data_IF_576480160878
#
_entry.id   IF_576480160878
#
_cell.length_a   1.000
_cell.length_b   1.000
_cell.length_c   1.000
_cell.angle_alpha   90.00
_cell.angle_beta   90.00
_cell.angle_gamma   90.00
#
_symmetry.space_group_name_H-M   'P 1'
#
loop_
_entity.id
_entity.type
_entity.pdbx_description
1 polymer ?
#
# COMPACT_ATOMS: atom_id res chain seq x y z
N UNK A 1 -2.03 -29.07 17.76
CA UNK A 1 -2.63 -27.73 16.50
C UNK A 1 -2.38 -26.36 17.04
N UNK A 2 -4.33 -26.36 17.54
CA UNK A 2 -4.03 -25.47 18.32
C UNK A 2 -3.29 -24.36 19.19
N UNK A 3 -2.76 -24.93 20.09
CA UNK A 3 -2.16 -24.72 21.21
C UNK A 3 -0.85 -24.09 20.69
N UNK A 4 -0.50 -25.00 19.50
CA UNK A 4 1.01 -24.59 19.29
C UNK A 4 0.57 -23.28 18.23
N UNK A 5 -0.17 -22.84 17.04
CA UNK A 5 -0.38 -22.10 16.39
C UNK A 5 -1.10 -20.45 17.61
N UNK A 6 -1.60 -20.72 18.65
CA UNK A 6 -1.56 -19.93 19.58
C UNK A 6 -0.25 -19.05 20.31
N UNK A 7 0.72 -20.52 20.27
CA UNK A 7 1.74 -19.86 21.03
C UNK A 7 2.56 -19.18 20.11
N UNK A 8 2.71 -19.72 18.99
CA UNK A 8 3.06 -18.79 17.70
C UNK A 8 3.12 -17.55 17.40
N UNK A 9 0.90 -16.92 17.32
CA UNK A 9 0.57 -16.24 17.22
C UNK A 9 1.01 -14.69 18.52
N UNK A 10 1.35 -15.34 19.35
CA UNK A 10 1.71 -14.57 20.87
C UNK A 10 2.86 -14.22 20.67
N UNK A 11 3.66 -14.88 20.47
CA UNK A 11 5.19 -14.83 19.83
C UNK A 11 5.56 -13.67 19.00
N UNK A 12 4.80 -13.86 18.06
CA UNK A 12 5.40 -13.18 17.10
C UNK A 12 4.20 -11.69 17.07
N UNK A 13 2.93 -11.81 18.30
CA UNK A 13 2.71 -10.14 18.88
C UNK A 13 3.87 -9.49 19.33
N UNK A 14 3.92 -10.57 20.57
CA UNK A 14 5.07 -9.94 21.22
C UNK A 14 6.23 -9.51 20.70
N UNK A 15 7.28 -10.07 19.69
CA UNK A 15 8.32 -9.55 18.91
C UNK A 15 7.62 -8.07 17.99
N UNK A 16 6.49 -8.37 17.47
CA UNK A 16 6.31 -7.00 16.83
C UNK A 16 5.98 -5.83 17.88
N UNK A 17 5.56 -6.36 18.84
CA UNK A 17 5.42 -4.93 20.10
C UNK A 17 6.71 -4.14 20.55
N UNK A 18 8.01 -5.40 20.78
CA UNK A 18 9.10 -4.68 21.07
C UNK A 18 9.58 -3.94 20.24
N UNK A 19 9.87 -4.39 18.58
CA UNK A 19 10.36 -3.69 17.09
C UNK A 19 10.05 -2.25 17.52
N UNK A 20 8.21 -2.18 17.53
CA UNK A 20 8.01 -0.84 17.27
C UNK A 20 7.94 0.13 18.47
N UNK A 21 8.18 -0.37 19.59
CA UNK A 21 9.10 -0.05 21.33
C UNK A 21 10.10 0.58 21.21
N UNK A 22 11.37 0.17 20.21
CA UNK A 22 12.25 0.03 19.79
C UNK A 22 12.47 1.29 19.22
N UNK A 23 11.82 1.47 18.12
CA UNK A 23 11.39 2.21 16.66
C UNK A 23 11.17 3.56 17.46
N UNK A 24 10.00 3.82 18.06
CA UNK A 24 9.72 4.69 19.42
C UNK A 24 10.41 5.48 20.00
N UNK A 25 11.53 4.75 20.40
CA UNK A 25 12.35 5.24 21.49
C UNK A 25 13.47 5.90 20.80
N UNK A 26 14.15 5.08 19.77
CA UNK A 26 15.00 6.01 18.49
C UNK A 26 14.67 7.36 18.05
N UNK A 27 13.34 6.88 17.68
CA UNK A 27 12.29 8.83 17.64
C UNK A 27 12.34 9.55 18.59
N UNK A 28 12.11 9.12 19.91
CA UNK A 28 11.49 10.20 20.57
C UNK A 28 13.29 10.33 21.25
N UNK A 29 14.43 9.52 21.15
CA UNK A 29 15.62 10.17 21.19
C UNK A 29 16.26 11.14 20.41
N UNK A 30 15.36 11.73 19.32
CA UNK A 30 15.90 11.93 18.20
C UNK A 30 16.67 11.05 17.35
N UNK A 31 17.31 9.98 17.71
CA UNK A 31 18.30 9.56 16.99
C UNK A 31 18.01 8.50 15.72
N UNK A 32 18.08 9.61 14.66
CA UNK A 32 17.01 9.44 12.96
C UNK A 32 18.32 8.54 12.73
N UNK A 33 19.64 8.82 13.02
CA UNK A 33 20.48 7.63 11.42
C UNK A 33 20.40 6.44 12.46
N UNK A 34 20.53 6.13 13.69
CA UNK A 34 20.12 4.46 13.93
C UNK A 34 18.57 4.30 13.84
N UNK A 35 17.77 4.74 13.78
CA UNK A 35 16.01 4.52 13.23
C UNK A 35 16.10 4.59 11.83
N UNK A 36 16.99 4.94 10.99
CA UNK A 36 16.91 4.49 9.38
C UNK A 36 17.80 3.60 9.21
N UNK A 37 19.08 3.05 10.04
CA UNK A 37 19.64 2.09 9.78
C UNK A 37 18.72 1.09 10.43
N UNK A 38 18.09 1.11 11.32
CA UNK A 38 17.14 0.06 12.16
C UNK A 38 16.11 -0.59 11.13
N UNK A 39 15.32 0.51 10.71
CA UNK A 39 14.10 0.43 9.16
C UNK A 39 15.08 -0.31 8.19
N UNK A 40 15.76 0.18 7.99
CA UNK A 40 16.81 -0.20 6.52
C UNK A 40 17.50 -1.97 6.50
N UNK A 41 17.56 -1.96 8.15
CA UNK A 41 17.94 -3.65 8.37
C UNK A 41 16.31 -4.54 8.10
N UNK A 42 15.38 -4.18 8.60
CA UNK A 42 14.48 -4.72 8.37
C UNK A 42 14.05 -4.86 7.11
N UNK A 43 14.03 -4.00 5.85
CA UNK A 43 14.33 -4.14 4.47
C UNK A 43 15.07 -4.89 4.17
N UNK A 44 16.03 -4.72 4.15
CA UNK A 44 17.06 -6.07 3.55
C UNK A 44 16.80 -7.18 3.98
N UNK A 45 16.34 -7.78 4.49
CA UNK A 45 15.54 -8.96 4.89
C UNK A 45 14.71 -9.06 3.59
N UNK A 46 14.26 -8.31 3.29
CA UNK A 46 12.55 -8.45 2.43
C UNK A 46 13.61 -7.71 1.06
N UNK A 47 13.90 -9.18 0.39
CA UNK A 47 14.05 -8.70 -1.00
C UNK A 47 15.12 -8.21 -1.45
N UNK A 48 16.15 -8.26 -3.09
CA UNK A 48 16.86 -7.93 -3.61
C UNK A 48 15.80 -6.42 -4.41
N UNK A 49 16.55 -5.54 -4.19
CA UNK A 49 15.83 -4.25 -4.91
C UNK A 49 15.93 -4.11 -6.02
N UNK A 50 14.78 -4.90 -7.19
CA UNK A 50 14.96 -4.69 -8.70
C UNK A 50 13.98 -3.27 -9.22
N UNK A 51 15.23 -1.99 -8.60
CA UNK A 51 14.77 -0.90 -8.83
C UNK A 51 14.29 -0.78 -10.45
N UNK A 52 13.36 -0.47 -10.40
CA UNK A 52 12.70 -0.21 -11.61
C UNK A 52 12.36 1.37 -12.88
N UNK A 53 11.78 2.04 -11.57
CA UNK A 53 11.71 3.05 -11.80
C UNK A 53 12.68 3.89 -11.50
N UNK A 54 13.80 3.77 -10.84
CA UNK A 54 14.69 4.79 -9.75
C UNK A 54 14.82 5.88 -9.18
N UNK A 55 12.80 6.05 -8.31
CA UNK A 55 12.37 6.82 -7.83
C UNK A 55 12.63 5.88 -6.50
N UNK A 56 13.36 5.96 -5.05
CA UNK A 56 13.27 5.03 -4.13
C UNK A 56 12.51 5.15 -3.28
N UNK A 57 11.78 5.92 -3.34
CA UNK A 57 10.28 5.96 -2.85
C UNK A 57 9.19 5.04 -3.42
N UNK A 58 9.00 4.82 -4.98
CA UNK A 58 7.73 4.31 -5.45
C UNK A 58 8.47 2.58 -5.44
N UNK A 59 9.85 2.47 -5.85
CA UNK A 59 10.19 1.44 -5.97
C UNK A 59 10.36 0.78 -4.51
N UNK A 60 10.28 1.05 -3.36
CA UNK A 60 10.18 0.82 -2.43
C UNK A 60 8.74 0.26 -1.80
N UNK A 61 7.89 1.09 -2.03
CA UNK A 61 6.58 0.78 -2.18
C UNK A 61 5.94 -0.01 -3.18
N UNK A 62 6.78 -0.50 -4.43
CA UNK A 62 5.80 -1.56 -5.40
C UNK A 62 6.73 -2.38 -4.78
N UNK A 63 8.25 -2.89 -4.51
CA UNK A 63 8.36 -3.95 -4.16
C UNK A 63 7.61 -4.75 -2.87
N UNK A 64 7.42 -3.81 -1.80
CA UNK A 64 6.30 -4.32 -0.93
C UNK A 64 5.03 -5.07 -1.36
N UNK A 65 4.22 -4.18 -1.89
CA UNK A 65 3.38 -4.60 -2.07
C UNK A 65 3.33 -6.11 -3.57
N UNK A 66 3.86 -5.51 -4.18
CA UNK A 66 4.28 -7.08 -5.19
C UNK A 66 4.78 -8.04 -4.14
N UNK A 67 5.50 -8.42 -2.87
CA UNK A 67 5.95 -9.26 -2.49
C UNK A 67 4.52 -9.89 -1.63
N UNK A 68 3.76 -8.71 -1.10
CA UNK A 68 2.47 -9.10 -0.81
C UNK A 68 1.32 -9.84 -2.20
N UNK A 69 1.00 -9.48 -2.57
CA UNK A 69 0.70 -9.67 -4.13
C UNK A 69 1.13 -10.62 -4.53
N UNK A 70 2.22 -11.47 -4.71
CA UNK A 70 2.79 -12.81 -4.75
C UNK A 70 2.55 -13.50 -4.17
N UNK A 71 2.44 -13.41 -2.60
CA UNK A 71 1.55 -14.32 -1.73
C UNK A 71 0.50 -14.69 -1.97
N UNK A 72 -0.59 -13.61 -1.96
CA UNK A 72 -1.85 -13.98 -2.19
C UNK A 72 -1.85 -14.53 -4.35
N UNK A 73 -0.85 -14.64 -4.77
CA UNK A 73 -0.96 -15.02 -6.46
C UNK A 73 -1.94 -14.46 -7.21
N UNK A 74 -1.65 -13.15 -6.83
CA UNK A 74 -2.05 -11.79 -7.76
C UNK A 74 -1.03 -11.55 -8.71
N UNK A 75 -1.34 -11.52 -10.15
CA UNK A 75 -0.57 -10.85 -11.05
C UNK A 75 -0.36 -9.36 -10.93
N UNK A 76 0.81 -9.23 -11.16
CA UNK A 76 0.70 -7.45 -11.49
C UNK A 76 1.17 -7.38 -12.60
N UNK A 77 0.71 -6.13 -13.35
CA UNK A 77 1.07 -5.85 -14.57
C UNK A 77 1.18 -3.93 -14.41
N UNK A 78 2.17 -3.71 -14.68
CA UNK A 78 3.01 -2.32 -14.85
C UNK A 78 3.51 -1.68 -15.62
N UNK A 79 3.07 -0.21 -15.82
CA UNK A 79 3.27 0.32 -17.06
C UNK A 79 3.84 1.68 -16.46
N UNK A 80 5.23 1.63 -15.55
CA UNK A 80 5.51 3.56 -14.73
C UNK A 80 6.85 4.42 -15.75
N UNK A 81 6.29 5.07 -16.02
CA UNK A 81 7.01 6.43 -16.60
C UNK A 81 7.14 7.62 -16.02
N UNK A 82 8.51 7.28 -14.98
CA UNK A 82 8.12 8.89 -13.57
C UNK A 82 9.70 9.16 -13.94
N UNK A 83 10.24 10.06 -13.78
CA UNK A 83 11.72 10.32 -13.35
C UNK A 83 12.06 10.26 -11.78
N UNK A 84 13.41 10.25 -11.40
CA UNK A 84 14.07 9.98 -10.73
C UNK A 84 13.89 10.63 -9.05
N UNK A 85 13.67 11.82 -9.37
CA UNK A 85 13.22 13.11 -8.79
C UNK A 85 12.21 13.95 -9.35
N UNK A 86 11.03 13.73 -8.24
CA UNK A 86 9.63 14.26 -8.21
C UNK A 86 9.67 15.51 -7.38
N UNK A 87 8.45 16.75 -7.59
CA UNK A 87 8.60 17.23 -6.62
C UNK A 87 7.48 16.89 -5.51
N UNK A 88 6.84 15.50 -6.16
CA UNK A 88 5.83 15.52 -4.85
C UNK A 88 6.66 14.71 -3.52
N UNK A 89 6.25 15.33 -2.87
CA UNK A 89 6.63 14.70 -0.97
C UNK A 89 6.43 12.97 -1.14
N UNK A 90 7.97 12.82 -0.46
CA UNK A 90 8.15 10.99 -0.68
C UNK A 90 6.66 10.55 0.46
N UNK A 91 6.35 10.77 1.74
CA UNK A 91 5.26 11.11 2.64
C UNK A 91 4.40 11.01 1.69
N UNK A 92 3.57 11.91 1.15
CA UNK A 92 2.45 11.34 0.29
C UNK A 92 2.61 10.50 -1.23
N UNK A 93 3.49 10.07 -1.75
CA UNK A 93 3.70 9.13 -2.63
C UNK A 93 3.83 7.83 -1.79
N UNK A 94 4.31 7.61 -0.65
CA UNK A 94 4.07 6.67 0.22
C UNK A 94 2.42 6.15 0.83
N UNK A 95 2.26 7.15 1.19
CA UNK A 95 0.75 6.97 1.64
C UNK A 95 -0.30 7.23 0.47
N UNK A 96 -0.28 7.78 -0.50
CA UNK A 96 -1.38 7.29 -1.86
C UNK A 96 -0.87 5.87 -2.49
N UNK A 97 0.16 5.71 -2.71
CA UNK A 97 0.80 4.36 -3.48
C UNK A 97 0.26 3.06 -2.43
N UNK A 98 0.70 3.35 -1.19
CA UNK A 98 0.57 2.60 -0.58
C UNK A 98 -1.53 1.76 -0.35
N UNK A 99 -1.79 2.99 0.39
CA UNK A 99 -4.00 2.65 0.88
C UNK A 99 -4.10 2.58 -0.57
N UNK A 100 -3.58 3.12 -2.01
CA UNK A 100 -4.22 2.49 -3.25
C UNK A 100 -3.79 1.04 -4.21
N UNK A 101 -2.77 0.38 -3.13
CA UNK A 101 -2.30 -1.07 -3.87
C UNK A 101 -2.75 -1.89 -2.71
N UNK A 102 -2.98 -1.73 -1.38
CA UNK A 102 -3.46 -2.23 -0.24
C UNK A 102 -4.82 -2.61 -0.67
N UNK A 103 -5.80 -1.64 -1.24
CA UNK A 103 -7.64 -1.34 -1.40
C UNK A 103 -7.09 -2.39 -2.74
N UNK A 104 -6.52 -2.66 -3.40
CA UNK A 104 -6.62 -3.31 -5.00
C UNK A 104 -6.12 -4.34 -5.02
N UNK A 105 -5.04 -5.24 -3.78
CA UNK A 105 -4.75 -6.61 -3.12
C UNK A 105 -5.88 -6.98 -2.46
N UNK A 106 -6.35 -6.22 -1.73
CA UNK A 106 -7.36 -6.97 -1.01
C UNK A 106 -8.51 -7.18 -1.56
N UNK A 107 -9.05 -6.25 -2.50
CA UNK A 107 -10.02 -6.44 -3.47
C UNK A 107 -10.10 -8.13 -4.55
N UNK A 108 -8.50 -7.96 -5.14
CA UNK A 108 -8.51 -8.82 -6.14
C UNK A 108 -8.39 -10.73 -5.08
N UNK A 109 -8.18 -10.45 -3.76
CA UNK A 109 -8.50 -11.39 -2.91
C UNK A 109 -9.51 -12.30 -2.83
N UNK A 110 -10.37 -11.53 -2.96
CA UNK A 110 -11.89 -11.99 -3.15
C UNK A 110 -12.50 -12.61 -4.17
N UNK A 111 -11.50 -12.24 -5.58
CA UNK A 111 -11.92 -13.24 -6.57
C UNK A 111 -11.44 -14.11 -6.86
N UNK A 112 -11.45 -15.23 -7.84
CA UNK A 112 -10.63 -16.44 -8.51
C UNK A 112 -9.30 -16.50 -7.87
N UNK A 113 -8.54 -16.99 -8.06
CA UNK A 113 -6.87 -16.78 -8.19
C UNK A 113 -6.62 -16.72 -10.05
N UNK A 114 -7.28 -17.43 -10.45
CA UNK A 114 -7.13 -17.00 -12.39
C UNK A 114 -7.85 -15.80 -12.33
N UNK A 115 -8.00 -15.33 -12.06
CA UNK A 115 -8.49 -13.61 -12.50
C UNK A 115 -8.02 -12.52 -11.29
N UNK A 116 -7.11 -13.01 -10.51
CA UNK A 116 -6.09 -11.94 -9.99
C UNK A 116 -5.31 -11.06 -10.36
N UNK A 117 -5.76 -9.88 -10.61
CA UNK A 117 -4.85 -8.80 -11.49
C UNK A 117 -4.93 -7.37 -11.01
N UNK A 118 -4.15 -7.25 -10.73
CA UNK A 118 -3.32 -5.70 -10.48
C UNK A 118 -2.91 -5.25 -11.54
N UNK A 119 -3.25 -3.87 -12.32
CA UNK A 119 -2.63 -3.06 -13.00
C UNK A 119 -2.12 -1.78 -12.46
N UNK A 120 -0.80 -1.81 -12.91
CA UNK A 120 -0.25 -0.03 -12.20
C UNK A 120 0.25 0.47 -13.53
N UNK A 121 -0.23 2.04 -13.34
CA UNK A 121 0.25 2.65 -14.31
C UNK A 121 0.51 4.13 -13.85
N UNK A 122 1.72 4.75 -14.17
CA UNK A 122 2.51 6.16 -13.62
C UNK A 122 2.92 6.89 -14.64
N UNK A 123 2.66 7.81 -14.68
CA UNK A 123 3.29 8.70 -15.37
C UNK A 123 3.38 9.77 -15.13
N UNK A 124 4.66 10.91 -15.95
CA UNK A 124 4.78 12.24 -15.14
C UNK A 124 4.68 13.07 -16.05
N UNK A 125 3.37 14.15 -16.49
CA UNK A 125 3.25 14.75 -18.09
C UNK A 125 2.93 16.50 -16.94
N UNK A 126 4.01 17.31 -17.44
CA UNK A 126 3.71 18.64 -17.19
C UNK A 126 3.75 19.10 -15.90
N UNK A 127 4.87 18.40 -15.10
CA UNK A 127 4.93 18.37 -13.76
C UNK A 127 4.01 17.46 -12.57
N UNK A 128 2.89 17.41 -13.45
CA UNK A 128 1.94 16.43 -12.54
C UNK A 128 1.98 14.76 -12.39
N UNK A 129 2.33 14.11 -12.02
CA UNK A 129 2.18 12.60 -11.62
C UNK A 129 0.61 12.27 -11.60
N UNK A 130 0.49 11.32 -12.81
CA UNK A 130 -0.87 10.56 -12.90
C UNK A 130 -0.01 8.88 -12.33
N UNK A 131 -1.29 8.68 -11.63
CA UNK A 131 -1.39 7.16 -11.26
C UNK A 131 -2.60 6.74 -11.23
N UNK A 132 -2.78 5.62 -12.01
CA UNK A 132 -4.13 4.75 -12.33
C UNK A 132 -3.51 3.30 -11.82
N UNK A 133 -4.57 2.76 -10.67
CA UNK A 133 -4.42 1.46 -10.56
C UNK A 133 -5.52 1.06 -10.32
N UNK A 134 -5.30 -0.42 -11.37
CA UNK A 134 -6.89 -1.36 -12.14
C UNK A 134 -6.60 -2.17 -11.23
N UNK A 135 -7.80 -3.18 -10.80
CA UNK A 135 -7.80 -4.25 -10.09
C UNK A 135 -9.05 -5.13 -10.51
N UNK A 136 -9.17 -6.46 -10.91
CA UNK A 136 -9.98 -6.90 -10.86
C UNK A 136 -10.67 -7.11 -9.11
N UNK A 137 -12.09 -7.27 -9.48
CA UNK A 137 -12.93 -7.23 -7.91
C UNK A 137 -14.30 -7.99 -7.86
N UNK A 138 -14.99 -8.36 -6.87
CA UNK A 138 -16.13 -9.37 -6.98
C UNK A 138 -17.27 -8.43 -7.44
N UNK A 139 -17.50 -7.44 -7.90
CA UNK A 139 -18.79 -6.47 -7.62
C UNK A 139 -19.16 -6.26 -7.07
N UNK A 140 -18.94 -6.41 -6.11
CA UNK A 140 -19.41 -5.78 -4.68
C UNK A 140 -18.79 -4.18 -4.41
N UNK A 141 -20.10 -3.53 -4.16
CA UNK A 141 -19.26 -2.03 -4.29
C UNK A 141 -20.45 -1.44 -2.49
N UNK A 142 -19.44 -1.10 -1.59
CA UNK A 142 -20.49 -0.78 -0.62
C UNK A 142 -20.27 0.77 -0.25
N UNK A 143 -21.50 1.78 0.23
CA UNK A 143 -21.42 2.72 0.56
C UNK A 143 -21.92 3.23 1.49
N UNK A 144 -21.95 4.15 2.17
CA UNK A 144 -22.27 4.83 3.17
C UNK A 144 -23.63 5.63 2.61
N UNK A 145 -24.84 6.32 3.57
CA UNK A 145 -26.18 6.53 2.99
C UNK A 145 -25.95 7.81 2.44
N UNK A 146 -24.88 8.58 2.61
CA UNK A 146 -24.09 9.59 1.98
C UNK A 146 -23.56 9.30 0.53
N UNK A 147 -23.56 8.25 0.04
CA UNK A 147 -22.86 7.50 -1.39
C UNK A 147 -21.56 7.52 -1.49
N UNK A 148 -20.74 7.49 -0.31
CA UNK A 148 -19.09 7.47 -0.11
C UNK A 148 -18.72 5.60 -0.05
N UNK A 149 -17.83 5.80 -0.54
CA UNK A 149 -17.53 4.45 -0.62
C UNK A 149 -16.45 3.53 0.84
N UNK A 150 -16.83 2.76 0.75
CA UNK A 150 -16.51 1.99 1.98
C UNK A 150 -15.99 0.98 1.89
N UNK A 151 -14.50 0.61 2.54
CA UNK A 151 -13.89 -0.70 2.51
C UNK A 151 -14.94 -1.86 2.94
N UNK A 152 -14.90 -3.01 3.24
CA UNK A 152 -14.79 -4.01 3.53
C UNK A 152 -14.21 -4.45 5.14
N UNK A 153 -13.31 -3.52 5.52
CA UNK A 153 -12.62 -4.39 5.95
C UNK A 153 -13.37 -5.26 7.41
N UNK A 154 -12.80 -6.32 7.88
CA UNK A 154 -14.08 -6.75 9.05
C UNK A 154 -13.65 -6.29 10.37
N UNK A 155 -12.72 -4.98 10.55
CA UNK A 155 -12.91 -4.40 11.66
C UNK A 155 -13.90 -2.80 11.33
N UNK A 156 -15.03 -2.35 12.38
CA UNK A 156 -15.66 -0.93 11.99
C UNK A 156 -14.63 -0.09 11.76
N UNK A 157 -13.40 0.36 12.65
CA UNK A 157 -12.68 0.92 12.94
C UNK A 157 -11.92 1.48 11.59
N UNK A 158 -11.74 0.46 10.82
CA UNK A 158 -10.54 0.67 9.78
C UNK A 158 -11.67 1.22 8.64
N UNK A 159 -12.65 0.73 8.64
CA UNK A 159 -13.87 0.84 7.34
C UNK A 159 -13.36 2.56 6.34
N UNK A 160 -13.75 2.77 5.27
CA UNK A 160 -12.90 3.67 4.42
C UNK A 160 -11.87 4.64 4.90
N UNK A 161 -10.74 3.94 5.73
CA UNK A 161 -9.76 5.46 6.28
C UNK A 161 -8.88 5.02 5.21
N UNK A 162 -8.50 4.04 3.83
CA UNK A 162 -7.42 4.26 3.05
C UNK A 162 -7.87 5.47 2.20
N UNK A 163 -9.35 5.28 1.69
CA UNK A 163 -9.45 6.32 0.56
C UNK A 163 -9.41 7.75 1.50
N UNK A 164 -9.84 7.70 2.60
CA UNK A 164 -10.00 9.40 3.23
C UNK A 164 -8.49 9.95 3.48
N UNK A 165 -7.74 8.80 3.48
CA UNK A 165 -5.77 9.21 4.17
C UNK A 165 -5.74 9.54 2.49
N UNK A 166 -6.29 8.50 1.41
CA UNK A 166 -5.38 9.45 0.06
C UNK A 166 -6.31 10.90 -0.34
N UNK A 167 -7.00 10.99 0.17
CA UNK A 167 -7.83 12.27 -0.03
C UNK A 167 -7.14 13.39 1.12
N UNK A 168 -6.74 13.26 2.28
CA UNK A 168 -6.04 14.31 2.98
C UNK A 168 -5.12 14.46 2.34
N UNK A 169 -4.07 13.50 2.14
CA UNK A 169 -3.21 13.50 1.42
C UNK A 169 -2.86 14.32 0.31
N UNK A 170 -3.78 14.32 -0.72
CA UNK A 170 -3.65 15.00 -1.95
C UNK A 170 -4.18 16.18 -1.60
N UNK A 171 -5.43 16.81 -1.19
CA UNK A 171 -5.72 18.28 -0.44
C UNK A 171 -4.19 18.85 -0.11
N UNK A 172 -3.37 18.37 0.53
CA UNK A 172 -2.18 19.39 0.77
C UNK A 172 -1.07 19.44 -0.33
N UNK A 173 -1.11 18.39 -1.10
CA UNK A 173 -0.55 18.38 -2.25
C UNK A 173 -0.97 18.74 -3.97
N UNK A 174 -1.96 19.55 -3.80
CA UNK A 174 -2.65 19.81 -4.56
C UNK A 174 -3.41 19.20 -5.49
N UNK A 175 -3.58 18.19 -5.40
CA UNK A 175 -3.76 16.60 -5.81
C UNK A 175 -5.56 16.47 -5.88
N UNK A 176 -5.99 15.27 -6.46
CA UNK A 176 -7.51 14.46 -6.20
C UNK A 176 -7.10 13.29 -6.70
N UNK A 177 -8.57 12.29 -5.83
CA UNK A 177 -8.55 11.50 -6.03
C UNK A 177 -9.84 11.12 -7.00
N UNK A 178 -9.67 9.97 -8.49
CA UNK A 178 -11.03 9.82 -8.61
C UNK A 178 -11.22 8.41 -8.59
N UNK A 179 -12.62 7.67 -8.56
CA UNK A 179 -12.66 6.00 -8.33
C UNK A 179 -13.95 5.94 -9.33
N UNK A 180 -13.57 4.51 -10.10
CA UNK A 180 -14.26 4.10 -11.44
C UNK A 180 -14.74 2.90 -11.33
N UNK A 181 -15.50 2.46 -11.41
CA UNK A 181 -15.83 0.77 -11.66
C UNK A 181 -17.01 0.02 -12.70
N UNK A 182 -16.27 -1.16 -13.34
CA UNK A 182 -17.49 -1.76 -13.80
C UNK A 182 -17.93 -3.04 -13.06
N UNK A 183 -18.95 -3.72 -13.68
CA UNK A 183 -18.84 -5.27 -13.46
C UNK A 183 -17.62 -6.19 -12.45
N UNK A 184 -16.42 -5.73 -13.33
CA UNK A 184 -15.21 -6.74 -12.94
C UNK A 184 -14.00 -6.11 -12.54
N UNK A 185 -13.79 -4.34 -13.04
CA UNK A 185 -12.95 -3.73 -12.82
C UNK A 185 -12.93 -2.38 -11.72
N UNK A 186 -12.27 -2.70 -10.56
CA UNK A 186 -12.22 -1.39 -10.07
C UNK A 186 -10.40 -0.31 -10.22
N UNK A 187 -11.22 0.98 -10.81
CA UNK A 187 -10.22 2.33 -10.97
C UNK A 187 -10.31 3.14 -9.81
#
# INVERSE_FOLDING_TARGET
>A
ALSHFQETMRKERHERKNRNMELLMLAQKGDFDALICRLNEEQSLMTPHSSTTGNRTVDAVLDFEKAVAREKKIQVEESISIPREMEVADSVLCGVLGNALDNAIEACDRVSEKERLVKIFMKVERKNLFIEIKNRYDGTIFKTQDGRLISRKENPQEHGMGLRIMHELLEHADGNVETMWDEHVFT
#
